data_IF_052309749055
#
_entry.id   IF_052309749055
#
_cell.length_a   1.000
_cell.length_b   1.000
_cell.length_c   1.000
_cell.angle_alpha   90.00
_cell.angle_beta   90.00
_cell.angle_gamma   90.00
#
_symmetry.space_group_name_H-M   'P 1'
#
loop_
_entity.id
_entity.type
_entity.pdbx_description
1 polymer ?
#
# COMPACT_ATOMS: atom_id res chain seq x y z
N UNK A 1 9.87 -29.23 3.46
CA UNK A 1 9.48 -28.96 4.77
C UNK A 1 7.88 -27.43 4.12
N UNK A 2 6.98 -27.65 4.54
CA UNK A 2 5.82 -27.40 4.41
C UNK A 2 5.61 -26.37 5.33
N UNK A 3 5.68 -24.95 5.18
CA UNK A 3 5.27 -23.65 6.05
C UNK A 3 3.92 -24.08 6.28
N UNK A 4 3.22 -23.03 7.36
CA UNK A 4 1.93 -22.61 7.17
C UNK A 4 1.58 -21.48 6.39
N UNK A 5 0.57 -21.46 5.49
CA UNK A 5 0.46 -20.30 4.46
C UNK A 5 0.72 -18.83 5.26
N UNK A 6 -0.11 -18.90 6.13
CA UNK A 6 0.03 -17.00 6.84
C UNK A 6 1.33 -16.85 6.76
N UNK A 7 2.09 -17.51 6.85
CA UNK A 7 3.66 -17.05 7.70
C UNK A 7 4.42 -16.83 6.00
N UNK A 8 3.75 -17.92 5.20
CA UNK A 8 5.17 -18.30 4.02
C UNK A 8 4.29 -16.75 2.98
N UNK A 9 3.26 -16.91 3.08
CA UNK A 9 2.58 -15.80 2.08
C UNK A 9 2.52 -14.54 2.43
N UNK A 10 2.64 -14.66 3.56
CA UNK A 10 2.47 -12.92 4.67
C UNK A 10 4.26 -12.44 4.23
N UNK A 11 4.72 -13.07 5.08
CA UNK A 11 6.39 -12.39 4.41
C UNK A 11 6.51 -12.31 2.87
N UNK A 12 6.62 -13.68 1.80
CA UNK A 12 6.29 -13.13 0.77
C UNK A 12 5.84 -12.05 0.02
N UNK A 13 4.99 -11.57 0.93
CA UNK A 13 4.33 -10.38 0.11
C UNK A 13 4.47 -8.97 0.85
N UNK A 14 4.79 -9.46 2.30
CA UNK A 14 5.24 -7.96 2.96
C UNK A 14 6.75 -7.80 2.62
N UNK A 15 7.12 -8.15 2.12
CA UNK A 15 8.41 -7.87 1.10
C UNK A 15 8.61 -7.54 -0.22
N UNK A 16 8.01 -8.54 -0.74
CA UNK A 16 8.09 -8.32 -2.48
C UNK A 16 6.86 -8.47 -2.89
N UNK A 17 5.38 -7.88 -2.13
CA UNK A 17 4.13 -7.60 -2.86
C UNK A 17 3.84 -8.44 -3.77
N UNK A 18 2.94 -8.20 -4.72
CA UNK A 18 2.11 -9.03 -5.74
C UNK A 18 0.88 -8.36 -6.25
N UNK A 19 0.69 -9.22 -7.42
CA UNK A 19 -0.06 -8.84 -8.74
C UNK A 19 -0.09 -7.68 -8.81
N UNK A 20 1.39 -6.95 -8.86
CA UNK A 20 2.14 -5.71 -9.13
C UNK A 20 1.62 -4.26 -8.48
N UNK A 21 1.27 -5.25 -7.06
CA UNK A 21 0.82 -4.15 -5.85
C UNK A 21 2.01 -4.36 -5.38
N UNK A 22 2.72 -2.68 -4.65
CA UNK A 22 3.99 -2.70 -3.89
C UNK A 22 3.51 -3.39 -2.24
N UNK A 23 4.39 -3.87 -1.39
CA UNK A 23 4.22 -4.21 -0.03
C UNK A 23 3.00 -2.95 1.18
N UNK A 24 3.40 -1.90 0.69
CA UNK A 24 2.88 -0.63 0.91
C UNK A 24 1.08 -0.85 0.87
N UNK A 25 0.67 -1.15 -0.13
CA UNK A 25 -0.86 -0.83 -0.97
C UNK A 25 -1.17 -2.59 0.20
N UNK A 26 -0.58 -3.43 0.07
CA UNK A 26 -0.66 -4.10 0.26
C UNK A 26 -1.29 -4.99 2.26
N UNK A 27 -0.22 -4.35 2.72
CA UNK A 27 -0.39 -4.15 3.89
C UNK A 27 -1.73 -2.90 4.12
N UNK A 28 -1.86 -2.08 3.48
CA UNK A 28 -3.00 -1.19 3.78
C UNK A 28 -4.31 -1.80 3.56
N UNK A 29 -4.52 -2.35 2.66
CA UNK A 29 -5.52 -3.30 2.48
C UNK A 29 -5.84 -4.54 3.38
N UNK A 30 -4.67 -4.87 4.15
CA UNK A 30 -4.72 -6.44 4.95
C UNK A 30 -5.03 -5.42 6.36
N UNK A 31 -4.52 -3.97 6.86
CA UNK A 31 -5.21 -3.50 7.72
C UNK A 31 -6.69 -3.36 7.70
N UNK A 32 -7.15 -2.64 6.16
CA UNK A 32 -8.58 -2.50 6.20
C UNK A 32 -9.60 -3.91 6.19
N UNK A 33 -9.12 -4.96 5.99
CA UNK A 33 -10.10 -6.03 6.16
C UNK A 33 -10.08 -6.45 7.76
N UNK A 34 -9.21 -6.56 8.78
CA UNK A 34 -9.36 -6.72 9.90
C UNK A 34 -9.93 -5.66 10.84
N UNK A 35 -9.44 -4.04 10.68
CA UNK A 35 -10.60 -3.40 11.12
C UNK A 35 -12.29 -3.24 10.41
N UNK A 36 -12.28 -3.43 9.40
CA UNK A 36 -13.43 -3.63 8.57
C UNK A 36 -14.81 -4.92 9.06
N UNK A 37 -13.72 -5.91 9.90
CA UNK A 37 -14.30 -7.03 10.14
C UNK A 37 -14.67 -7.88 8.67
N UNK A 38 -13.91 -7.92 7.73
CA UNK A 38 -13.94 -8.39 6.42
C UNK A 38 -13.76 -10.33 6.91
N UNK A 39 -12.81 -9.86 7.42
CA UNK A 39 -11.78 -10.86 7.75
C UNK A 39 -10.89 -10.72 8.92
N UNK A 40 -10.62 -11.59 10.07
CA UNK A 40 -9.72 -11.82 11.21
C UNK A 40 -8.74 -12.47 11.01
N UNK A 41 -7.54 -11.68 10.98
CA UNK A 41 -5.86 -12.57 11.27
C UNK A 41 -6.09 -13.81 12.59
N UNK A 42 -7.08 -14.02 13.10
CA UNK A 42 -7.34 -15.29 13.90
C UNK A 42 -8.01 -16.05 13.09
N UNK A 43 -8.45 -15.88 11.91
CA UNK A 43 -9.12 -17.10 10.85
C UNK A 43 -8.41 -17.52 10.06
N UNK A 44 -7.05 -16.54 10.06
CA UNK A 44 -5.53 -17.36 9.07
C UNK A 44 -4.99 -18.11 10.07
N UNK A 45 -5.23 -18.32 11.23
CA UNK A 45 -4.19 -19.34 12.07
C UNK A 45 -4.78 -20.61 11.80
N UNK A 46 -5.30 -21.19 10.91
CA UNK A 46 -6.18 -22.41 10.45
C UNK A 46 -5.48 -22.36 9.21
N UNK A 47 -4.95 -23.50 8.75
CA UNK A 47 -4.66 -23.42 7.27
C UNK A 47 -5.65 -23.55 6.11
N UNK A 48 -6.85 -24.47 7.17
CA UNK A 48 -7.53 -25.05 6.12
C UNK A 48 -8.55 -23.41 5.82
N UNK A 49 -8.72 -22.81 6.69
CA UNK A 49 -9.42 -21.21 6.63
C UNK A 49 -8.39 -20.64 5.77
N UNK A 50 -7.79 -20.77 6.12
CA UNK A 50 -6.64 -19.36 4.72
C UNK A 50 -7.09 -19.86 3.33
N UNK A 51 -6.83 -21.27 2.53
CA UNK A 51 -7.53 -21.68 1.72
C UNK A 51 -8.72 -21.56 1.47
N UNK A 52 -9.58 -22.07 1.98
CA UNK A 52 -11.17 -21.33 1.79
C UNK A 52 -11.57 -20.24 1.25
N UNK A 53 -10.12 -18.70 2.22
CA UNK A 53 -10.69 -17.81 1.76
C UNK A 53 -9.87 -17.45 0.44
N UNK A 54 -10.10 -16.32 -0.33
CA UNK A 54 -9.46 -16.12 -2.09
C UNK A 54 -8.80 -15.31 -1.61
N UNK A 55 -7.45 -15.16 -2.28
CA UNK A 55 -5.60 -15.22 -2.10
C UNK A 55 -5.61 -13.48 -2.07
N UNK A 56 -6.80 -12.89 -2.87
CA UNK A 56 -6.60 -11.48 -2.72
C UNK A 56 -7.19 -10.68 -1.37
N UNK A 57 -7.47 -12.28 -0.42
CA UNK A 57 -8.01 -10.98 1.06
C UNK A 57 -7.30 -11.87 1.73
N UNK A 58 -6.49 -13.61 1.70
CA UNK A 58 -5.73 -13.66 2.70
C UNK A 58 -4.41 -13.17 2.67
N UNK A 59 -3.76 -12.97 1.59
CA UNK A 59 -2.50 -12.67 1.47
C UNK A 59 -2.50 -10.98 1.68
N UNK A 60 -3.19 -9.93 1.34
CA UNK A 60 -2.74 -8.64 2.24
C UNK A 60 -2.82 -8.44 3.87
N UNK A 61 -3.33 -9.41 4.62
CA UNK A 61 -3.99 -9.59 5.70
C UNK A 61 -2.93 -10.35 6.45
N UNK A 62 -2.51 -11.35 5.90
CA UNK A 62 -1.18 -11.79 6.31
C UNK A 62 0.42 -11.09 6.50
N UNK A 63 0.02 -10.27 5.32
CA UNK A 63 1.62 -9.53 4.82
C UNK A 63 1.49 -8.59 5.87
N UNK A 64 -0.18 -7.71 6.35
CA UNK A 64 0.05 -6.76 7.31
C UNK A 64 0.39 -7.26 8.75
N UNK A 65 -0.04 -8.37 9.02
CA UNK A 65 0.19 -8.94 10.77
C UNK A 65 1.88 -9.79 10.66
N UNK A 66 2.52 -10.27 9.22
CA UNK A 66 3.88 -11.06 9.64
C UNK A 66 5.11 -9.30 9.28
N UNK A 67 4.34 -8.27 8.90
CA UNK A 67 4.81 -6.96 9.18
C UNK A 67 4.98 -6.50 10.28
N UNK A 68 3.60 -6.48 11.27
CA UNK A 68 3.53 -6.10 12.66
C UNK A 68 4.50 -6.94 13.52
N UNK A 69 4.49 -8.08 13.46
CA UNK A 69 4.93 -9.29 14.10
C UNK A 69 6.44 -8.94 14.02
N UNK A 70 7.39 -9.02 12.51
CA UNK A 70 8.88 -8.98 12.51
C UNK A 70 8.91 -7.25 13.06
N UNK A 71 8.23 -6.34 13.06
CA UNK A 71 8.64 -4.77 13.60
C UNK A 71 8.10 -4.87 15.10
N UNK A 72 7.28 -5.43 15.71
CA UNK A 72 7.05 -5.98 16.96
C UNK A 72 7.82 -6.64 17.39
N UNK A 73 8.22 -7.69 17.44
CA UNK A 73 8.88 -9.11 17.76
C UNK A 73 10.51 -8.99 17.21
N UNK A 74 10.61 -8.83 16.20
CA UNK A 74 11.86 -8.73 15.69
C UNK A 74 11.71 -10.26 14.70
N UNK A 75 12.88 -10.23 13.57
CA UNK A 75 13.27 -11.16 12.40
C UNK A 75 13.20 -12.69 12.88
N UNK A 76 13.85 -12.67 14.12
CA UNK A 76 14.43 -14.33 14.55
C UNK A 76 13.19 -14.90 15.38
N UNK A 77 12.06 -14.14 15.77
CA UNK A 77 11.05 -14.32 16.99
C UNK A 77 10.19 -14.96 15.59
N UNK A 78 10.44 -14.32 14.42
CA UNK A 78 9.71 -14.80 13.11
C UNK A 78 9.66 -15.84 12.66
N UNK A 79 11.55 -16.27 12.46
CA UNK A 79 11.80 -17.21 11.90
C UNK A 79 11.57 -18.43 12.84
N UNK A 80 11.79 -18.29 14.24
CA UNK A 80 11.27 -19.54 15.04
C UNK A 80 9.56 -19.65 15.38
N UNK A 81 9.07 -18.94 14.89
CA UNK A 81 7.21 -19.16 14.61
C UNK A 81 7.59 -20.11 13.29
N UNK A 82 7.69 -19.27 12.11
CA UNK A 82 7.99 -20.11 10.93
C UNK A 82 8.30 -21.85 11.17
N UNK A 83 9.40 -21.72 11.98
CA UNK A 83 10.07 -23.14 11.86
C UNK A 83 8.98 -23.91 12.62
N UNK A 84 8.41 -23.61 13.87
CA UNK A 84 7.39 -24.18 15.04
C UNK A 84 5.80 -24.83 13.84
N UNK A 85 5.36 -23.79 13.04
CA UNK A 85 4.57 -24.06 12.16
C UNK A 85 5.35 -24.65 10.67
N UNK A 86 6.14 -25.16 11.09
CA UNK A 86 6.16 -26.05 10.02
C UNK A 86 6.14 -27.63 9.59
N UNK A 87 5.89 -27.91 8.96
CA UNK A 87 6.65 -29.87 8.87
C UNK A 87 6.71 -30.55 7.79
N UNK A 88 6.72 -31.94 7.64
CA UNK A 88 7.81 -32.54 6.73
C UNK A 88 6.35 -32.98 5.88
N UNK A 89 5.40 -32.91 6.25
CA UNK A 89 4.36 -32.97 5.09
C UNK A 89 2.87 -32.23 5.35
N UNK A 90 2.20 -31.90 4.15
CA UNK A 90 0.88 -30.76 4.57
C UNK A 90 0.06 -30.80 5.87
N UNK A 91 -0.29 -32.46 5.49
CA UNK A 91 -1.40 -32.33 7.11
C UNK A 91 -0.85 -32.54 8.19
N UNK A 92 0.28 -32.61 8.71
CA UNK A 92 0.94 -32.32 9.42
C UNK A 92 1.55 -30.80 10.30
N UNK A 93 0.93 -30.02 9.52
CA UNK A 93 1.72 -28.75 9.48
C UNK A 93 1.00 -28.19 10.59
N UNK A 94 1.25 -27.60 12.05
CA UNK A 94 0.64 -27.08 13.19
C UNK A 94 -0.34 -25.54 13.00
N UNK A 95 -1.56 -25.28 13.53
CA UNK A 95 -2.26 -24.38 13.90
C UNK A 95 -1.57 -23.65 14.49
N UNK A 96 -1.15 -22.04 14.13
CA UNK A 96 -0.96 -20.91 15.11
C UNK A 96 -2.14 -20.59 16.15
N UNK A 97 -1.70 -20.88 17.73
CA UNK A 97 -2.63 -20.25 18.55
C UNK A 97 -1.98 -18.96 18.95
N UNK A 98 -2.64 -17.97 19.66
CA UNK A 98 -2.79 -16.56 20.45
C UNK A 98 -0.92 -17.09 21.21
N UNK A 99 -1.32 -18.22 22.08
CA UNK A 99 -0.03 -18.23 23.34
C UNK A 99 1.39 -18.56 22.30
N UNK A 100 1.47 -18.88 21.18
CA UNK A 100 2.64 -18.70 20.27
C UNK A 100 3.15 -17.21 19.78
N UNK A 101 2.37 -16.34 20.19
CA UNK A 101 2.28 -15.10 19.89
C UNK A 101 3.07 -14.35 21.21
N UNK A 102 4.19 -13.35 20.85
CA UNK A 102 5.39 -12.57 21.93
C UNK A 102 4.28 -11.73 21.86
N UNK A 103 3.18 -11.03 21.45
CA UNK A 103 2.30 -10.03 21.84
C UNK A 103 1.11 -10.66 22.21
N UNK A 104 -0.16 -9.80 22.70
CA UNK A 104 -1.70 -9.96 22.73
C UNK A 104 -1.75 -9.20 21.64
N UNK A 105 -3.13 -9.71 20.94
CA UNK A 105 -4.23 -9.51 19.99
C UNK A 105 -4.89 -7.77 20.11
N UNK A 106 -4.84 -7.57 21.17
CA UNK A 106 -4.87 -6.48 21.63
C UNK A 106 -4.33 -5.12 21.25
N UNK A 107 -2.67 -5.60 20.71
CA UNK A 107 -1.46 -4.88 20.51
C UNK A 107 -1.74 -4.42 19.17
N UNK A 108 -1.73 -5.27 18.46
CA UNK A 108 -2.39 -5.80 17.21
C UNK A 108 -3.64 -4.94 16.78
N UNK A 109 -4.72 -5.20 17.45
CA UNK A 109 -5.94 -3.91 17.01
C UNK A 109 -5.26 -2.36 17.26
N UNK A 110 -3.80 -2.49 18.45
CA UNK A 110 -3.89 -0.62 18.57
C UNK A 110 -3.14 -0.25 17.62
N UNK A 111 -2.26 -1.03 16.86
CA UNK A 111 -1.36 -1.01 15.57
C UNK A 111 -2.17 -0.48 14.33
N UNK A 112 -3.43 -1.58 14.18
CA UNK A 112 -3.86 -0.71 12.98
C UNK A 112 -4.74 0.38 12.93
N UNK A 113 -4.71 1.20 14.27
CA UNK A 113 -5.39 2.82 14.31
C UNK A 113 -4.42 3.40 14.22
N UNK A 114 -2.95 2.90 14.67
CA UNK A 114 -1.80 3.76 14.63
C UNK A 114 -1.61 4.48 13.28
N UNK A 115 -1.59 3.64 12.19
CA UNK A 115 -1.45 3.77 10.95
C UNK A 115 -2.14 4.57 10.13
N UNK A 116 -2.52 5.85 10.30
CA UNK A 116 -3.74 7.24 9.71
C UNK A 116 -3.19 6.67 7.84
N UNK A 117 -4.40 6.34 7.11
CA UNK A 117 -4.24 6.60 5.68
C UNK A 117 -2.92 7.16 4.95
N UNK A 118 -2.24 6.50 3.95
CA UNK A 118 -1.43 6.73 3.17
C UNK A 118 -1.16 8.64 2.62
N UNK A 119 -2.80 8.66 2.57
CA UNK A 119 -3.37 10.01 1.96
C UNK A 119 -4.49 10.54 3.46
N UNK A 120 -3.80 11.64 3.43
CA UNK A 120 -4.88 12.56 4.26
C UNK A 120 -5.21 13.93 3.16
N UNK A 121 -6.71 13.84 3.56
CA UNK A 121 -7.41 14.99 2.62
C UNK A 121 -6.92 16.02 3.67
N UNK A 122 -6.73 17.45 2.55
CA UNK A 122 -7.52 18.75 2.99
C UNK A 122 -9.03 19.30 3.10
N UNK A 123 -9.05 19.83 3.90
CA UNK A 123 -10.49 20.49 4.13
C UNK A 123 -10.12 21.77 3.28
N UNK A 124 -11.28 22.08 2.55
CA UNK A 124 -11.20 23.49 1.95
C UNK A 124 -10.97 24.74 2.86
N UNK A 125 -9.86 24.69 2.95
CA UNK A 125 -9.68 26.16 3.57
C UNK A 125 -8.29 26.12 3.39
N UNK A 126 -8.04 27.51 2.80
CA UNK A 126 -6.52 27.91 2.94
C UNK A 126 -6.39 28.48 4.38
N UNK A 127 -5.42 27.13 4.69
CA UNK A 127 -4.18 27.88 5.77
C UNK A 127 -2.87 26.76 6.38
N UNK A 128 -1.85 26.88 6.63
CA UNK A 128 -1.38 26.84 7.54
C UNK A 128 -0.20 25.00 7.33
N UNK A 129 0.83 24.59 6.96
CA UNK A 129 1.71 24.02 7.19
C UNK A 129 1.82 23.81 9.25
N UNK A 130 0.91 22.88 9.16
CA UNK A 130 1.46 21.58 10.29
C UNK A 130 2.60 20.80 10.20
N UNK A 131 3.59 20.95 10.77
CA UNK A 131 4.85 20.42 10.78
C UNK A 131 4.46 19.09 11.27
N UNK A 132 3.53 18.02 11.26
CA UNK A 132 3.72 16.16 11.64
C UNK A 132 5.21 16.04 11.19
N UNK A 133 5.67 14.99 12.07
CA UNK A 133 6.98 14.77 11.81
C UNK A 133 7.18 13.83 10.06
N UNK A 134 6.22 14.07 9.30
CA UNK A 134 5.93 13.30 7.73
C UNK A 134 5.62 14.31 6.79
N UNK A 135 6.94 14.79 6.11
CA UNK A 135 6.55 15.50 5.20
C UNK A 135 6.11 14.88 4.16
N UNK A 136 5.06 16.04 3.39
CA UNK A 136 4.33 15.64 2.37
C UNK A 136 4.07 16.55 1.14
N UNK A 137 3.70 15.96 -0.29
CA UNK A 137 3.72 16.63 -1.62
C UNK A 137 2.27 16.90 -1.41
N UNK A 138 2.29 18.34 -1.40
CA UNK A 138 0.90 19.13 -2.14
C UNK A 138 0.34 18.75 -3.64
N UNK A 139 -0.63 18.62 -3.82
CA UNK A 139 -1.10 17.44 -5.35
C UNK A 139 -2.32 18.33 -5.78
N UNK A 140 -2.33 19.27 -6.94
CA UNK A 140 -3.59 19.73 -7.27
C UNK A 140 -3.30 19.19 -8.75
N UNK A 141 -4.53 18.59 -9.51
CA UNK A 141 -3.92 17.95 -10.67
C UNK A 141 -5.53 17.37 -11.32
N UNK A 142 -5.60 17.73 -12.78
CA UNK A 142 -6.93 17.72 -13.25
C UNK A 142 -7.18 15.88 -13.10
N UNK A 143 -7.09 14.76 -13.28
CA UNK A 143 -7.01 13.80 -13.56
C UNK A 143 -5.85 12.82 -13.13
N UNK A 144 -4.94 12.85 -14.39
CA UNK A 144 -3.75 12.31 -14.38
C UNK A 144 -2.90 13.33 -14.38
N UNK A 145 -1.11 12.57 -13.36
CA UNK A 145 -0.08 13.37 -13.15
C UNK A 145 1.14 12.71 -14.00
N UNK A 146 2.27 13.30 -14.46
CA UNK A 146 3.35 12.42 -14.57
C UNK A 146 4.36 13.37 -14.45
N UNK A 147 5.47 12.61 -13.68
CA UNK A 147 6.53 12.80 -12.80
C UNK A 147 7.77 12.26 -13.98
N UNK A 148 8.94 13.70 -14.25
CA UNK A 148 9.98 12.72 -14.29
C UNK A 148 10.90 13.59 -13.59
N UNK A 149 12.09 12.20 -13.45
CA UNK A 149 13.23 12.71 -12.49
C UNK A 149 14.81 12.60 -13.56
N UNK A 150 15.57 13.87 -12.40
CA UNK A 150 16.64 13.79 -13.39
C UNK A 150 17.42 13.08 -14.15
N UNK A 151 17.22 11.66 -13.85
CA UNK A 151 17.90 10.18 -14.17
C UNK A 151 16.42 9.84 -15.23
N UNK A 152 16.71 10.17 -16.24
CA UNK A 152 15.71 9.36 -17.23
C UNK A 152 16.34 8.40 -17.43
N UNK A 153 15.49 7.36 -17.70
CA UNK A 153 16.15 5.93 -18.51
C UNK A 153 16.02 5.65 -19.98
N UNK A 154 16.79 6.23 -20.57
CA UNK A 154 16.09 5.68 -22.14
C UNK A 154 16.00 4.72 -22.53
N UNK A 155 15.23 4.16 -23.23
CA UNK A 155 14.61 3.24 -23.75
C UNK A 155 13.77 2.07 -23.35
N UNK A 156 13.48 2.47 -22.12
CA UNK A 156 12.54 2.16 -20.94
C UNK A 156 10.70 1.79 -21.83
N UNK A 157 10.20 0.97 -21.46
CA UNK A 157 8.74 0.40 -21.63
C UNK A 157 8.21 0.61 -20.31
N UNK A 158 7.30 1.17 -20.11
CA UNK A 158 6.24 0.63 -19.21
C UNK A 158 5.04 -0.28 -19.76
N UNK A 159 4.30 -0.96 -19.14
CA UNK A 159 3.18 -1.65 -19.35
C UNK A 159 1.72 -0.64 -19.08
N UNK A 160 2.48 -0.17 -17.60
CA UNK A 160 1.14 0.53 -16.87
C UNK A 160 1.18 1.69 -17.96
N UNK A 161 1.72 2.33 -18.70
CA UNK A 161 1.95 4.01 -19.38
C UNK A 161 1.46 3.53 -20.38
N UNK A 162 1.47 2.19 -21.17
CA UNK A 162 0.97 1.71 -22.42
C UNK A 162 -0.49 1.86 -22.50
N UNK A 163 -1.02 1.02 -21.03
CA UNK A 163 -2.35 1.32 -20.70
C UNK A 163 -3.21 2.03 -20.76
N UNK A 164 -2.77 2.98 -19.86
CA UNK A 164 -3.09 4.79 -19.98
C UNK A 164 -3.24 5.82 -20.92
N UNK A 165 -1.81 5.58 -21.71
CA UNK A 165 -1.71 6.34 -22.80
C UNK A 165 -1.25 5.35 -23.97
N UNK A 166 -2.21 4.52 -24.55
CA UNK A 166 -2.20 4.10 -25.68
C UNK A 166 -1.69 4.89 -27.54
N UNK A 167 -1.95 6.26 -27.11
CA UNK A 167 -1.55 7.48 -28.49
C UNK A 167 -0.45 8.09 -28.15
N UNK A 168 0.25 8.14 -27.07
CA UNK A 168 1.27 9.05 -26.38
C UNK A 168 2.60 7.28 -26.60
N UNK A 169 3.83 8.00 -27.28
CA UNK A 169 4.91 7.31 -26.58
C UNK A 169 5.81 8.01 -25.11
N UNK A 170 5.89 7.16 -24.73
CA UNK A 170 6.80 7.05 -23.19
C UNK A 170 8.08 7.67 -23.28
N UNK A 171 8.11 8.18 -22.47
CA UNK A 171 9.27 9.32 -22.71
C UNK A 171 10.22 9.23 -21.68
N UNK A 172 10.18 8.27 -20.85
CA UNK A 172 11.03 8.16 -19.60
C UNK A 172 10.43 8.43 -18.08
N UNK A 173 9.11 8.61 -18.00
CA UNK A 173 8.55 9.34 -17.07
C UNK A 173 8.78 8.38 -15.67
N UNK A 174 8.74 8.19 -14.33
CA UNK A 174 9.60 7.92 -13.60
C UNK A 174 7.89 7.22 -12.86
N UNK A 175 7.07 8.20 -12.82
CA UNK A 175 6.10 8.11 -12.07
C UNK A 175 5.03 8.39 -12.83
N UNK A 176 3.36 7.93 -12.28
CA UNK A 176 2.09 8.59 -12.91
C UNK A 176 1.31 8.30 -11.55
N UNK A 177 0.77 9.60 -11.65
CA UNK A 177 -0.56 9.95 -10.49
C UNK A 177 -1.75 9.65 -11.36
N UNK A 178 -2.86 8.83 -10.94
CA UNK A 178 -4.14 9.04 -11.21
C UNK A 178 -5.50 9.12 -10.07
N UNK A 179 -5.81 10.27 -10.37
CA UNK A 179 -6.80 10.67 -9.43
C UNK A 179 -8.37 10.72 -9.86
N UNK A 180 -9.27 9.97 -9.10
CA UNK A 180 -10.50 9.82 -9.46
C UNK A 180 -11.37 10.65 -8.00
N UNK A 181 -12.66 10.50 -8.18
CA UNK A 181 -13.72 10.82 -6.95
C UNK A 181 -13.31 10.01 -5.70
N UNK A 182 -13.23 8.91 -5.67
CA UNK A 182 -13.37 7.48 -5.48
C UNK A 182 -11.72 7.10 -4.55
N UNK A 183 -10.67 7.39 -5.76
CA UNK A 183 -9.71 6.79 -5.92
C UNK A 183 -8.35 7.85 -5.94
N UNK A 184 -7.05 7.44 -5.20
CA UNK A 184 -5.96 8.01 -5.98
C UNK A 184 -5.22 6.82 -6.02
N UNK A 185 -4.14 6.84 -7.46
CA UNK A 185 -3.13 5.41 -7.80
C UNK A 185 -2.16 6.47 -7.65
N UNK A 186 -1.00 6.04 -7.47
CA UNK A 186 0.51 6.25 -7.95
C UNK A 186 1.41 5.33 -8.03
N UNK A 187 1.51 5.04 -9.50
CA UNK A 187 2.32 3.96 -10.47
C UNK A 187 3.95 4.59 -10.24
N UNK A 188 5.00 3.34 -10.11
CA UNK A 188 6.03 3.99 -10.63
C UNK A 188 6.37 3.12 -12.20
N UNK A 189 6.52 3.55 -12.81
CA UNK A 189 6.69 3.47 -14.25
C UNK A 189 8.01 2.55 -14.57
N UNK A 190 8.76 2.66 -13.95
CA UNK A 190 10.60 1.70 -14.23
C UNK A 190 9.85 0.97 -13.57
N UNK A 191 9.27 0.19 -12.53
CA UNK A 191 8.97 -1.02 -11.81
C UNK A 191 8.29 -1.43 -12.65
N UNK A 192 7.28 -0.81 -13.26
CA UNK A 192 5.71 -1.20 -13.51
C UNK A 192 4.95 -2.02 -12.11
N UNK A 193 4.64 -0.92 -11.01
CA UNK A 193 3.90 -1.27 -10.12
C UNK A 193 2.79 -0.07 -9.58
N UNK A 194 2.12 -0.64 -8.44
CA UNK A 194 1.19 0.31 -7.98
C UNK A 194 1.65 0.98 -6.61
N UNK A 195 2.56 1.73 -6.35
CA UNK A 195 3.54 2.41 -5.22
C UNK A 195 2.77 2.73 -4.27
N UNK A 196 1.72 3.13 -4.35
CA UNK A 196 0.67 4.17 -3.49
C UNK A 196 -0.84 3.84 -4.10
N UNK A 197 -1.60 3.59 -3.31
CA UNK A 197 -3.43 3.84 -3.32
C UNK A 197 -3.81 3.85 -2.16
N UNK A 198 -4.72 4.89 -2.36
CA UNK A 198 -5.99 5.59 -2.10
C UNK A 198 -7.30 4.98 -2.24
N UNK A 199 -8.18 4.38 -1.84
CA UNK A 199 -9.56 4.23 -2.02
C UNK A 199 -10.48 4.89 -0.94
N UNK A 200 -11.55 5.72 -1.44
CA UNK A 200 -12.56 5.71 -0.58
C UNK A 200 -13.33 5.03 0.41
N UNK A 201 -13.91 3.52 -0.20
CA UNK A 201 -14.29 2.93 0.18
C UNK A 201 -13.64 1.55 1.61
N UNK A 202 -12.39 2.49 1.36
CA UNK A 202 -11.05 1.79 2.30
C UNK A 202 -10.68 2.43 3.39
N UNK A 203 -10.64 3.92 3.39
CA UNK A 203 -10.86 4.89 4.64
C UNK A 203 -12.18 4.78 5.43
N UNK A 204 -11.95 5.61 6.74
CA UNK A 204 -12.48 5.41 7.99
C UNK A 204 -13.89 5.87 7.72
N UNK A 205 -14.10 6.70 7.18
CA UNK A 205 -14.88 7.26 6.97
C UNK A 205 -16.01 7.55 5.91
N UNK A 206 -15.38 6.92 4.38
CA UNK A 206 -15.55 6.68 3.27
C UNK A 206 -15.28 8.04 2.67
N UNK A 207 -14.08 9.03 2.60
CA UNK A 207 -14.11 10.54 2.26
C UNK A 207 -13.62 9.87 0.86
N UNK A 208 -14.40 11.14 0.13
CA UNK A 208 -13.87 11.27 -1.49
C UNK A 208 -12.94 12.49 -1.43
N UNK A 209 -11.96 12.13 -2.69
CA UNK A 209 -11.29 13.04 -2.86
C UNK A 209 -11.66 13.90 -3.54
N UNK A 210 -11.48 15.60 -2.83
CA UNK A 210 -11.72 16.77 -3.04
C UNK A 210 -11.41 17.57 -3.93
N UNK A 211 -12.51 17.74 -5.17
CA UNK A 211 -12.77 17.80 -5.92
C UNK A 211 -12.93 19.71 -6.59
N UNK A 212 -12.23 20.33 -6.78
CA UNK A 212 -12.28 21.96 -6.67
C UNK A 212 -11.73 22.88 -7.84
N UNK A 213 -12.76 23.43 -8.18
CA UNK A 213 -12.62 24.67 -9.97
C UNK A 213 -12.01 23.41 -10.83
N UNK A 214 -11.97 22.15 -10.98
CA UNK A 214 -11.71 21.30 -11.95
C UNK A 214 -10.59 20.33 -11.93
N UNK A 215 -10.34 20.58 -10.53
CA UNK A 215 -8.36 19.81 -10.35
C UNK A 215 -9.27 19.05 -8.58
N UNK A 216 -8.42 17.75 -8.31
CA UNK A 216 -8.10 16.97 -7.35
C UNK A 216 -7.19 17.82 -6.46
N UNK A 217 -7.37 17.79 -5.34
CA UNK A 217 -6.64 18.07 -4.09
C UNK A 217 -6.51 17.03 -2.87
N UNK A 218 -5.56 16.53 -2.88
CA UNK A 218 -5.05 15.83 -1.40
C UNK A 218 -3.20 16.15 -1.34
N UNK A 219 -3.23 15.38 -0.46
CA UNK A 219 -1.79 15.06 0.04
C UNK A 219 -1.26 13.60 -0.26
N UNK A 220 0.55 14.04 -0.82
CA UNK A 220 0.76 12.20 -0.76
C UNK A 220 1.84 12.47 0.28
N UNK A 221 2.46 11.47 1.28
CA UNK A 221 3.52 11.33 2.05
C UNK A 221 4.51 11.46 1.10
N UNK A 222 5.95 11.81 0.76
CA UNK A 222 6.90 12.19 0.55
C UNK A 222 7.91 10.53 0.32
N UNK A 223 7.73 9.87 1.40
CA UNK A 223 8.07 8.66 1.14
C UNK A 223 7.35 7.43 0.61
N UNK A 224 6.54 7.91 -0.28
CA UNK A 224 5.95 7.44 -1.31
C UNK A 224 6.51 7.14 -2.61
N UNK A 225 7.86 7.88 -2.84
CA UNK A 225 8.87 8.25 -4.30
C UNK A 225 10.12 7.62 -2.99
N UNK A 226 10.57 7.15 -4.00
CA UNK A 226 12.12 6.74 -4.09
C UNK A 226 13.29 7.91 -4.00
N UNK A 227 12.69 9.27 -4.70
CA UNK A 227 13.53 10.09 -4.38
C UNK A 227 12.74 11.34 -4.01
N UNK A 228 13.43 12.97 -3.81
CA UNK A 228 12.28 14.28 -3.64
C UNK A 228 11.91 14.61 -4.67
N UNK A 229 10.77 14.82 -5.07
CA UNK A 229 10.13 15.72 -6.35
C UNK A 229 10.21 16.79 -6.25
N UNK A 230 10.60 17.40 -7.14
CA UNK A 230 10.97 18.96 -7.28
C UNK A 230 9.74 19.35 -8.16
N UNK A 231 9.23 20.79 -7.94
CA UNK A 231 8.24 21.35 -8.60
C UNK A 231 8.41 21.46 -10.03
N UNK A 232 10.04 21.48 -10.76
CA UNK A 232 9.78 21.37 -11.66
C UNK A 232 9.23 20.14 -12.42
N UNK A 233 9.52 18.94 -12.12
CA UNK A 233 9.25 17.86 -12.77
C UNK A 233 7.64 17.01 -13.15
N UNK A 234 6.87 17.95 -13.10
CA UNK A 234 5.52 18.10 -13.77
C UNK A 234 5.22 18.51 -15.01
N UNK A 235 5.14 17.53 -15.56
CA UNK A 235 5.39 17.71 -17.34
C UNK A 235 3.59 17.40 -17.62
N UNK A 236 2.42 17.21 -16.64
CA UNK A 236 1.03 17.50 -17.60
C UNK A 236 0.14 17.11 -16.31
N UNK A 237 -1.23 18.07 -16.77
CA UNK A 237 -2.40 17.81 -15.67
C UNK A 237 -2.18 18.12 -14.29
N UNK A 238 -1.13 19.52 -14.05
CA UNK A 238 -1.25 20.34 -13.24
C UNK A 238 -2.35 21.23 -13.61
N UNK A 239 -3.00 21.72 -12.58
CA UNK A 239 -3.76 22.89 -12.68
C UNK A 239 -2.83 24.05 -12.68
N UNK A 240 -2.32 24.40 -13.85
CA UNK A 240 -2.10 26.12 -13.66
C UNK A 240 -2.49 27.04 -12.90
N UNK A 241 -2.27 27.71 -12.20
CA UNK A 241 -2.98 29.22 -11.87
C UNK A 241 -3.47 29.45 -12.81
N UNK A 242 -5.06 30.05 -13.22
CA UNK A 242 -5.29 30.91 -13.92
C UNK A 242 -5.21 32.45 -13.22
N UNK A 243 -4.13 33.52 -13.26
CA UNK A 243 -3.99 34.31 -13.04
C UNK A 243 -4.95 35.15 -11.19
#
# INVERSE_FOLDING_TARGET
>A
MYPHPLLQEGLAVALGGRGGLMPATLLSIGRYLERSNMLKVEELFKRSSFRDYDPSLTYPLAAAFVDYFIKKSGFQNYVNLYKNHSASKPEDVPEISITDLPFNLSEWILFLRSNIDDVIQLPDREYVMQTDIISRYSCRMKDTLLITVETSLNNMTSGIFSRFFSKRKYAGEKYLLIAEEGEISVYNLYSDMLIAKYAAVFSENKTFVSYIKGCFLFMIRNDVFDEEIEPLNFIEGSCLQEN
#
